data_IF_750810848273
#
_entry.id   IF_750810848273
#
_cell.length_a   1.000
_cell.length_b   1.000
_cell.length_c   1.000
_cell.angle_alpha   90.00
_cell.angle_beta   90.00
_cell.angle_gamma   90.00
#
_symmetry.space_group_name_H-M   'P 1'
#
loop_
_entity.id
_entity.type
_entity.pdbx_description
1 polymer ?
#
# COMPACT_ATOMS: atom_id res chain seq x y z
N UNK A 1 -21.28 -27.08 14.54
CA UNK A 1 -20.71 -25.26 14.04
C UNK A 1 -19.27 -24.99 14.30
N UNK A 2 -18.67 -25.39 13.20
CA UNK A 2 -17.38 -24.39 13.01
C UNK A 2 -17.22 -23.33 13.01
N UNK A 3 -16.58 -22.55 13.59
CA UNK A 3 -16.40 -20.75 13.59
C UNK A 3 -14.90 -20.79 13.85
N UNK A 4 -14.52 -21.27 14.55
CA UNK A 4 -12.81 -20.97 15.41
C UNK A 4 -11.87 -21.13 14.43
N UNK A 5 -11.93 -19.91 13.58
CA UNK A 5 -11.19 -19.53 12.60
C UNK A 5 -11.02 -18.04 11.86
N UNK A 6 -11.28 -17.43 12.68
CA UNK A 6 -10.87 -15.87 12.47
C UNK A 6 -10.27 -14.17 13.69
N UNK A 7 -9.98 -15.18 14.51
CA UNK A 7 -9.97 -14.61 16.12
C UNK A 7 -8.45 -14.61 16.43
N UNK A 8 -7.23 -13.99 15.14
CA UNK A 8 -5.89 -14.12 15.56
C UNK A 8 -5.25 -12.80 15.71
N UNK A 9 -5.67 -12.12 13.71
CA UNK A 9 -4.49 -11.33 13.45
C UNK A 9 -5.22 -9.83 13.00
N UNK A 10 -5.54 -9.27 14.12
CA UNK A 10 -5.69 -7.85 14.13
C UNK A 10 -5.96 -6.63 15.33
N UNK A 11 -4.81 -7.27 16.52
CA UNK A 11 -4.70 -6.33 17.60
C UNK A 11 -4.09 -5.30 17.18
N UNK A 12 -4.60 -4.48 15.80
CA UNK A 12 -4.07 -3.16 14.96
C UNK A 12 -4.36 -1.77 15.74
N UNK A 13 -3.77 -1.03 15.47
CA UNK A 13 -4.45 0.13 15.77
C UNK A 13 -4.72 0.96 14.51
N UNK A 14 -6.24 1.14 14.31
CA UNK A 14 -6.96 1.59 13.30
C UNK A 14 -5.60 2.72 12.55
N UNK A 15 -5.48 2.28 11.46
CA UNK A 15 -4.47 4.01 10.98
C UNK A 15 -5.56 4.96 9.94
N UNK A 16 -5.43 6.07 10.44
CA UNK A 16 -6.31 7.08 9.87
C UNK A 16 -5.51 7.51 8.51
N UNK A 17 -5.63 7.56 7.38
CA UNK A 17 -4.81 8.38 6.23
C UNK A 17 -5.54 9.04 5.82
N UNK A 18 -5.30 10.12 4.93
CA UNK A 18 -5.30 10.95 3.85
C UNK A 18 -6.44 10.49 2.96
N UNK A 19 -7.23 11.13 2.44
CA UNK A 19 -8.11 10.94 1.25
C UNK A 19 -7.89 11.39 -0.11
N UNK A 20 -6.52 12.10 -0.12
CA UNK A 20 -5.85 12.60 -1.43
C UNK A 20 -5.45 11.64 -2.17
N UNK A 21 -5.44 11.51 -3.27
CA UNK A 21 -4.65 11.16 -4.55
C UNK A 21 -3.43 11.47 -5.03
N UNK A 22 -2.55 11.28 -5.02
CA UNK A 22 -1.45 11.49 -5.54
C UNK A 22 -1.59 10.84 -7.62
N UNK A 23 -0.69 11.50 -8.39
CA UNK A 23 -0.43 10.83 -10.19
C UNK A 23 0.05 10.20 -9.98
N UNK A 24 -0.30 9.06 -10.02
CA UNK A 24 0.66 8.07 -9.48
C UNK A 24 0.23 6.94 -10.93
N UNK A 25 1.01 6.31 -12.02
CA UNK A 25 0.74 5.67 -12.57
C UNK A 25 0.78 4.32 -12.52
N UNK A 26 1.80 3.92 -11.86
CA UNK A 26 1.86 2.49 -11.27
C UNK A 26 2.33 2.14 -9.81
N UNK A 27 2.27 1.30 -9.11
CA UNK A 27 3.41 0.85 -7.95
C UNK A 27 3.89 -0.51 -8.64
N UNK A 28 5.11 -0.68 -7.65
CA UNK A 28 5.75 -1.51 -7.77
C UNK A 28 5.99 -2.42 -6.39
N UNK A 29 6.27 -3.17 -5.92
CA UNK A 29 6.33 -3.99 -4.42
C UNK A 29 7.35 -4.81 -4.89
N UNK A 30 8.09 -4.65 -3.23
CA UNK A 30 8.99 -5.98 -3.39
C UNK A 30 8.44 -7.56 -2.85
N UNK A 31 7.43 -7.69 -2.96
CA UNK A 31 6.58 -9.70 -2.79
C UNK A 31 6.19 -9.58 -3.74
N UNK A 32 6.00 -8.57 -5.06
CA UNK A 32 5.71 -9.18 -6.60
C UNK A 32 6.82 -8.89 -7.72
N UNK A 33 8.23 -8.39 -7.04
CA UNK A 33 9.30 -7.90 -7.79
C UNK A 33 9.44 -6.42 -8.66
N UNK A 34 8.93 -6.97 -10.02
CA UNK A 34 8.84 -5.99 -11.30
C UNK A 34 7.47 -5.76 -11.77
N UNK A 35 7.01 -5.72 -11.02
CA UNK A 35 5.55 -5.92 -11.61
C UNK A 35 4.64 -4.69 -11.59
N UNK A 36 4.25 -4.24 -12.83
CA UNK A 36 3.97 -2.66 -12.50
C UNK A 36 1.99 -3.32 -11.64
N UNK A 37 1.70 -3.02 -10.73
CA UNK A 37 0.63 -3.39 -9.81
C UNK A 37 -0.30 -2.06 -9.95
N UNK A 38 -1.62 -1.95 -10.01
CA UNK A 38 -2.39 -0.82 -9.86
C UNK A 38 -2.04 0.15 -8.61
N UNK A 39 -2.23 1.78 -8.58
CA UNK A 39 -1.42 2.56 -8.01
C UNK A 39 -2.35 2.18 -6.69
N UNK A 40 -1.72 2.75 -5.55
CA UNK A 40 -2.23 2.86 -4.58
C UNK A 40 -2.54 4.70 -3.83
N UNK A 41 -3.21 5.46 -3.94
CA UNK A 41 -3.11 6.94 -3.90
C UNK A 41 -2.41 7.50 -3.50
N UNK A 42 -1.92 7.20 -2.17
CA UNK A 42 -0.88 7.81 -1.57
C UNK A 42 -0.19 6.59 -0.81
N UNK A 43 1.21 7.03 -0.21
CA UNK A 43 1.95 6.32 0.54
C UNK A 43 1.12 5.55 1.96
N UNK A 44 0.68 6.41 2.57
CA UNK A 44 -0.58 6.10 3.58
C UNK A 44 -1.51 4.56 3.20
N UNK A 45 -2.00 4.63 2.17
CA UNK A 45 -2.57 3.73 1.52
C UNK A 45 -2.00 2.31 1.17
N UNK A 46 -0.77 2.99 0.78
CA UNK A 46 0.35 1.53 0.04
C UNK A 46 0.71 0.98 1.24
N UNK A 47 0.99 -0.93 0.56
CA UNK A 47 1.48 -1.32 1.37
C UNK A 47 3.29 -1.20 1.84
N UNK A 48 3.40 -0.98 2.78
CA UNK A 48 5.25 -0.87 3.52
C UNK A 48 6.19 -1.47 2.46
N UNK A 49 6.83 -0.38 1.96
CA UNK A 49 8.32 -1.34 1.12
C UNK A 49 7.75 -1.01 -0.31
N UNK A 50 6.83 -0.79 -0.61
CA UNK A 50 6.13 -0.56 -1.98
C UNK A 50 6.84 0.91 -2.42
N UNK A 51 6.93 1.23 -3.86
CA UNK A 51 7.18 2.26 -4.48
C UNK A 51 5.96 2.58 -5.72
N UNK A 52 5.66 4.25 -5.48
CA UNK A 52 5.12 4.61 -6.01
C UNK A 52 5.30 5.22 -7.31
N UNK A 53 5.41 5.30 -8.74
CA UNK A 53 5.67 5.96 -9.57
C UNK A 53 4.89 7.00 -10.37
N UNK A 54 5.10 8.09 -10.35
CA UNK A 54 4.35 8.93 -10.45
C UNK A 54 4.28 9.66 -11.51
N UNK A 55 3.17 10.13 -12.38
CA UNK A 55 3.10 10.87 -13.80
C UNK A 55 4.08 11.67 -14.18
N UNK A 56 5.07 12.58 -13.14
CA UNK A 56 5.79 13.29 -13.65
C UNK A 56 7.22 12.39 -13.52
N UNK A 57 7.05 11.20 -13.36
CA UNK A 57 8.42 10.17 -13.51
C UNK A 57 9.59 10.24 -12.43
N UNK A 58 8.76 10.87 -11.65
CA UNK A 58 9.53 10.77 -10.29
C UNK A 58 8.66 9.42 -9.16
N UNK A 59 9.58 9.28 -8.57
CA UNK A 59 9.10 8.13 -7.44
C UNK A 59 9.35 7.97 -6.17
N UNK A 60 8.34 7.18 -5.21
CA UNK A 60 8.74 7.59 -3.90
C UNK A 60 8.71 6.47 -2.72
N UNK A 61 9.54 6.22 -2.27
CA UNK A 61 9.02 4.70 -1.15
C UNK A 61 8.17 4.29 -0.01
N UNK A 62 7.56 4.10 0.34
CA UNK A 62 6.15 3.78 1.15
C UNK A 62 7.23 3.26 2.29
N UNK A 63 7.88 3.70 2.97
CA UNK A 63 8.87 3.04 3.81
C UNK A 63 8.16 3.18 5.71
N UNK A 64 6.53 3.35 5.60
CA UNK A 64 5.81 3.81 7.12
C UNK A 64 4.89 4.27 6.43
N UNK A 65 3.99 2.70 7.20
CA UNK A 65 2.43 2.67 7.58
C UNK A 65 2.20 3.49 9.01
#
# INVERSE_FOLDING_TARGET
MDWIGMLLEAGGVAKACYLYCLQVDYMTCPSSGEEKLEPKCNCCLAPKGCTLHLSGGSSMLCSKT
#
